data_IF_900321702804
#
_entry.id   IF_900321702804
#
_cell.length_a   1.000
_cell.length_b   1.000
_cell.length_c   1.000
_cell.angle_alpha   90.00
_cell.angle_beta   90.00
_cell.angle_gamma   90.00
#
_symmetry.space_group_name_H-M   'P 1'
#
loop_
_entity.id
_entity.type
_entity.pdbx_description
1 polymer ?
#
# COMPACT_ATOMS: atom_id res chain seq x y z
N UNK A 1 -17.07 -4.15 -49.12
CA UNK A 1 -16.07 -4.50 -47.37
C UNK A 1 -15.90 -3.22 -46.74
N UNK A 2 -17.14 -2.74 -46.05
CA UNK A 2 -16.33 -1.63 -44.58
C UNK A 2 -15.88 -2.28 -43.84
N UNK A 3 -14.83 -1.59 -43.40
CA UNK A 3 -13.95 -1.48 -41.98
C UNK A 3 -14.35 -0.29 -41.08
N UNK A 4 -15.25 -1.36 -40.30
CA UNK A 4 -15.44 -0.42 -38.75
C UNK A 4 -14.24 -0.04 -37.45
N UNK A 5 -13.78 0.99 -37.97
CA UNK A 5 -12.46 0.87 -36.82
C UNK A 5 -13.55 1.23 -35.61
N UNK A 6 -13.24 0.23 -34.50
CA UNK A 6 -14.15 0.10 -33.50
C UNK A 6 -12.84 1.48 -32.55
N UNK A 7 -13.52 2.23 -32.07
CA UNK A 7 -12.90 3.36 -30.74
C UNK A 7 -12.54 2.66 -29.84
N UNK A 8 -11.80 2.38 -29.19
CA UNK A 8 -11.25 1.97 -27.82
C UNK A 8 -11.31 2.83 -27.15
N UNK A 9 -12.38 3.14 -26.52
CA UNK A 9 -12.83 4.28 -25.95
C UNK A 9 -11.83 3.61 -24.14
N UNK A 10 -10.75 4.63 -23.97
CA UNK A 10 -9.50 4.09 -22.83
C UNK A 10 -10.20 5.33 -21.67
N UNK A 11 -10.58 6.06 -21.46
CA UNK A 11 -11.30 6.44 -20.71
C UNK A 11 -12.27 5.79 -19.11
N UNK A 12 -12.15 4.75 -18.91
CA UNK A 12 -12.82 4.21 -18.41
C UNK A 12 -12.33 3.84 -17.01
N UNK A 13 -10.89 3.75 -17.25
CA UNK A 13 -10.66 2.70 -15.73
C UNK A 13 -9.78 3.59 -14.80
N UNK A 14 -10.51 4.86 -14.48
CA UNK A 14 -9.24 5.98 -13.38
C UNK A 14 -10.99 6.33 -12.47
N UNK A 15 -12.28 5.89 -12.60
CA UNK A 15 -12.88 7.20 -11.58
C UNK A 15 -13.52 5.51 -10.58
N UNK A 16 -12.62 4.69 -10.20
CA UNK A 16 -13.28 3.98 -9.14
C UNK A 16 -12.32 4.16 -7.71
N UNK A 17 -11.49 4.94 -7.48
CA UNK A 17 -10.89 5.38 -6.15
C UNK A 17 -11.75 5.93 -5.61
N UNK A 18 -13.23 6.91 -5.85
CA UNK A 18 -13.80 7.91 -5.46
C UNK A 18 -15.05 7.41 -4.75
N UNK A 19 -15.30 6.78 -3.96
CA UNK A 19 -16.65 6.25 -3.19
C UNK A 19 -16.03 5.62 -1.97
N UNK A 20 -15.62 6.67 -1.11
CA UNK A 20 -15.92 6.33 0.41
C UNK A 20 -16.79 7.24 0.99
N UNK A 21 -17.65 7.91 1.01
CA UNK A 21 -18.04 9.27 1.79
C UNK A 21 -18.12 9.45 2.83
N UNK A 22 -17.24 10.31 3.49
CA UNK A 22 -17.27 10.81 4.71
C UNK A 22 -16.35 12.57 4.27
N UNK A 23 -16.51 13.53 4.83
CA UNK A 23 -15.57 14.72 4.73
C UNK A 23 -14.21 14.64 4.74
N UNK A 24 -13.11 14.81 3.90
CA UNK A 24 -12.08 15.29 3.76
C UNK A 24 -10.89 13.67 4.37
N UNK A 25 -11.41 12.79 4.52
CA UNK A 25 -9.87 11.98 4.28
C UNK A 25 -8.77 12.18 3.45
N UNK A 26 -7.97 13.23 3.62
CA UNK A 26 -6.54 13.14 2.68
C UNK A 26 -5.39 12.29 3.94
N UNK A 27 -5.47 11.33 2.72
CA UNK A 27 -4.36 10.17 3.14
C UNK A 27 -2.72 10.85 3.33
N UNK A 28 -2.11 10.44 4.95
CA UNK A 28 -1.12 11.14 5.33
C UNK A 28 0.08 11.31 3.85
N UNK A 29 0.58 12.34 3.75
CA UNK A 29 1.76 13.04 3.27
C UNK A 29 3.06 12.87 3.60
N UNK A 30 3.10 13.08 4.89
CA UNK A 30 4.72 12.57 5.55
C UNK A 30 4.14 11.70 6.64
N UNK A 31 5.33 11.05 7.36
CA UNK A 31 5.75 10.31 7.81
C UNK A 31 4.73 10.70 9.20
N UNK A 32 5.19 12.16 9.48
CA UNK A 32 5.01 12.55 10.96
C UNK A 32 3.16 12.54 10.92
N UNK A 33 2.64 13.11 9.82
CA UNK A 33 1.27 13.27 9.73
C UNK A 33 0.58 11.49 9.70
N UNK A 34 1.61 10.41 9.18
CA UNK A 34 0.77 9.05 9.57
C UNK A 34 1.13 8.83 10.86
N UNK A 35 1.95 9.34 11.55
CA UNK A 35 2.29 8.22 12.66
C UNK A 35 0.88 9.34 13.83
N UNK A 36 0.69 10.48 13.23
CA UNK A 36 -0.62 11.09 14.25
C UNK A 36 -1.81 10.46 13.80
N UNK A 37 -2.58 10.29 12.64
CA UNK A 37 -3.62 9.73 12.02
C UNK A 37 -3.20 8.31 12.77
N UNK A 38 -2.02 7.44 12.52
CA UNK A 38 -2.41 5.91 12.59
C UNK A 38 -1.35 5.78 13.97
N UNK A 39 -1.62 5.97 15.62
CA UNK A 39 -0.71 6.14 16.36
C UNK A 39 0.15 4.65 16.82
N UNK A 40 -0.65 3.81 16.81
CA UNK A 40 0.07 2.59 15.86
C UNK A 40 1.26 2.40 15.47
N UNK A 41 1.81 3.60 14.59
CA UNK A 41 2.99 3.52 13.26
C UNK A 41 3.80 4.01 14.46
N UNK A 42 3.84 5.04 15.58
CA UNK A 42 4.94 5.11 16.00
C UNK A 42 5.88 4.46 17.04
N UNK A 43 5.29 3.23 17.13
CA UNK A 43 5.68 1.67 17.71
C UNK A 43 6.64 0.80 16.77
N UNK A 44 6.22 1.29 15.06
CA UNK A 44 7.28 0.42 14.35
C UNK A 44 8.88 0.88 14.80
N UNK A 45 9.58 0.05 14.24
CA UNK A 45 11.15 -0.05 14.07
C UNK A 45 11.37 1.14 13.16
N UNK A 46 12.72 2.01 12.88
CA UNK A 46 13.47 2.65 11.84
C UNK A 46 13.25 2.36 10.43
N UNK A 47 12.25 2.29 9.56
CA UNK A 47 12.16 2.14 8.21
C UNK A 47 13.17 2.98 7.68
N UNK A 48 13.11 2.30 6.22
CA UNK A 48 14.57 2.83 5.05
C UNK A 48 13.04 3.61 4.45
N UNK A 49 13.29 4.70 3.99
CA UNK A 49 12.15 6.14 3.52
C UNK A 49 12.05 5.33 2.42
N UNK A 50 10.44 5.32 1.69
CA UNK A 50 10.19 5.00 0.25
C UNK A 50 10.86 5.48 -0.73
N UNK A 51 11.42 6.56 -0.30
CA UNK A 51 12.21 7.29 -2.17
C UNK A 51 13.99 6.73 -2.53
N UNK A 52 14.21 6.01 -0.72
CA UNK A 52 15.48 5.27 -1.08
C UNK A 52 15.50 3.84 -1.25
N UNK A 53 14.21 3.37 -2.03
CA UNK A 53 13.99 1.64 -1.77
C UNK A 53 14.36 1.59 -3.57
N UNK A 54 15.18 0.46 -3.51
CA UNK A 54 15.77 0.24 -4.81
C UNK A 54 14.66 -0.35 -5.24
N UNK A 55 15.26 -0.06 -7.27
CA UNK A 55 13.84 -0.81 -8.07
C UNK A 55 13.67 -2.27 -7.93
N UNK A 56 13.93 -3.09 -7.26
CA UNK A 56 13.58 -4.24 -7.24
C UNK A 56 12.41 -4.20 -5.72
N UNK A 57 12.67 -3.78 -4.71
CA UNK A 57 11.98 -3.56 -3.70
C UNK A 57 10.43 -2.78 -4.19
N UNK A 58 10.45 -1.52 -5.08
CA UNK A 58 9.67 -1.14 -5.68
C UNK A 58 8.61 -1.73 -6.15
N UNK A 59 9.19 -2.77 -7.51
CA UNK A 59 8.26 -3.26 -8.03
C UNK A 59 7.71 -4.77 -7.06
N UNK A 60 8.70 -4.75 -6.01
CA UNK A 60 7.78 -5.79 -4.69
C UNK A 60 6.70 -5.16 -4.70
N UNK A 61 6.79 -3.82 -4.16
CA UNK A 61 5.93 -2.79 -3.40
C UNK A 61 4.41 -2.77 -4.10
N UNK A 62 4.47 -2.74 -5.28
CA UNK A 62 3.75 -2.21 -6.52
C UNK A 62 2.60 -3.87 -6.69
N UNK A 63 3.07 -5.12 -6.65
CA UNK A 63 2.49 -6.28 -6.28
C UNK A 63 1.67 -6.68 -5.46
N UNK A 64 3.01 -6.23 -4.10
CA UNK A 64 2.28 -6.72 -2.67
C UNK A 64 0.78 -5.98 -2.35
N UNK A 65 0.90 -4.47 -3.16
CA UNK A 65 -0.41 -3.67 -3.08
C UNK A 65 -1.57 -4.38 -3.76
N UNK A 66 -1.39 -4.68 -4.63
CA UNK A 66 -2.81 -4.84 -5.90
C UNK A 66 -3.05 -6.33 -4.76
N UNK A 67 -2.31 -7.49 -5.02
CA UNK A 67 -2.54 -8.70 -4.03
C UNK A 67 -3.29 -8.31 -2.98
N UNK A 68 -2.89 -6.88 -2.05
CA UNK A 68 -3.72 -6.73 -0.74
C UNK A 68 -4.98 -5.70 -0.63
N UNK A 69 -4.99 -5.00 -1.68
CA UNK A 69 -6.12 -4.31 -2.60
C UNK A 69 -7.44 -5.63 -2.90
N UNK A 70 -7.07 -6.66 -3.58
CA UNK A 70 -7.82 -7.89 -3.91
C UNK A 70 -8.06 -8.48 -2.63
N UNK A 71 -6.94 -9.13 -2.16
CA UNK A 71 -7.96 -9.72 -0.83
C UNK A 71 -8.32 -9.54 0.01
N UNK A 72 -8.31 -7.88 0.00
CA UNK A 72 -9.47 -7.04 0.77
C UNK A 72 -10.88 -6.62 0.28
N UNK A 73 -10.76 -6.38 -1.39
CA UNK A 73 -11.93 -6.65 -1.58
C UNK A 73 -13.03 -7.31 -1.89
N UNK A 74 -11.94 -8.98 -1.81
CA UNK A 74 -12.85 -10.18 -2.03
C UNK A 74 -13.36 -10.81 -0.49
N UNK A 75 -13.19 -9.72 0.27
CA UNK A 75 -14.32 -9.91 1.84
C UNK A 75 -15.39 -9.01 1.96
N UNK A 76 -15.24 -8.26 0.72
CA UNK A 76 -16.91 -7.13 1.17
C UNK A 76 -17.71 -8.04 0.15
N UNK A 77 -18.05 -9.09 -0.47
CA UNK A 77 -18.99 -9.95 -0.96
C UNK A 77 -19.27 -11.06 -0.05
N UNK A 78 -20.02 -10.63 1.28
CA UNK A 78 -19.74 -11.92 2.28
C UNK A 78 -20.89 -12.75 1.96
N UNK A 79 -19.74 -14.01 2.00
CA UNK A 79 -20.50 -15.49 2.31
C UNK A 79 -19.67 -15.95 3.40
N UNK A 80 -20.70 -16.17 4.33
CA UNK A 80 -20.44 -16.74 5.74
C UNK A 80 -19.22 -18.18 5.89
N UNK A 81 -19.49 -19.07 4.32
CA UNK A 81 -18.97 -19.80 4.36
C UNK A 81 -17.50 -20.07 3.83
N UNK A 82 -17.23 -18.94 3.39
CA UNK A 82 -15.74 -18.22 2.73
C UNK A 82 -14.55 -17.61 3.78
N UNK A 83 -15.48 -17.14 4.87
CA UNK A 83 -14.47 -16.93 5.95
C UNK A 83 -12.87 -17.59 6.40
N UNK A 84 -13.17 -18.87 6.34
CA UNK A 84 -11.77 -18.90 6.54
C UNK A 84 -11.17 -18.86 5.54
N UNK A 85 -11.12 -19.43 3.96
CA UNK A 85 -10.64 -19.38 2.91
C UNK A 85 -9.93 -17.87 3.03
N UNK A 86 -10.68 -16.99 3.34
CA UNK A 86 -10.38 -15.59 3.06
C UNK A 86 -9.47 -15.41 4.07
N UNK A 87 -9.68 -15.45 5.57
CA UNK A 87 -8.13 -15.61 6.28
C UNK A 87 -7.13 -16.17 5.84
N UNK A 88 -7.51 -17.45 5.28
CA UNK A 88 -6.08 -17.71 4.81
C UNK A 88 -5.02 -16.99 3.74
N UNK A 89 -6.00 -16.42 2.83
CA UNK A 89 -5.75 -15.22 1.90
C UNK A 89 -4.96 -14.21 2.69
N UNK A 90 -5.64 -13.33 3.68
CA UNK A 90 -5.10 -12.45 4.11
C UNK A 90 -4.16 -13.04 5.08
N UNK A 91 -3.98 -14.18 5.74
CA UNK A 91 -2.26 -14.97 6.20
C UNK A 91 -1.58 -15.12 5.34
N UNK A 92 -1.52 -15.22 4.30
CA UNK A 92 -0.57 -15.41 2.93
C UNK A 92 0.00 -14.00 2.75
N UNK A 93 -1.30 -13.25 2.33
CA UNK A 93 -0.71 -11.82 1.39
C UNK A 93 0.13 -10.85 2.68
N UNK A 94 -0.38 -11.28 4.33
CA UNK A 94 0.11 -10.56 5.55
C UNK A 94 1.60 -10.83 5.61
N UNK A 95 1.89 -12.47 4.98
CA UNK A 95 3.39 -12.86 5.63
C UNK A 95 4.17 -12.34 4.26
N UNK A 96 3.80 -12.13 3.35
CA UNK A 96 4.34 -12.05 2.35
C UNK A 96 4.65 -10.35 2.17
N UNK A 97 4.07 -9.47 2.93
CA UNK A 97 3.93 -8.03 3.10
C UNK A 97 5.34 -7.80 4.30
N UNK A 98 4.92 -8.93 5.40
CA UNK A 98 5.77 -9.11 6.60
C UNK A 98 7.45 -9.19 5.93
N UNK A 99 7.38 -10.29 5.00
CA UNK A 99 8.63 -10.47 4.36
C UNK A 99 8.91 -9.33 3.76
N UNK A 100 8.72 -8.23 2.91
CA UNK A 100 8.57 -7.20 2.19
C UNK A 100 9.22 -6.62 3.43
N UNK A 101 8.88 -5.76 4.61
CA UNK A 101 9.03 -4.80 5.31
C UNK A 101 10.06 -5.31 6.51
N UNK A 102 10.52 -6.51 6.77
CA UNK A 102 11.80 -7.21 7.09
C UNK A 102 12.47 -6.96 6.59
N UNK A 103 12.64 -7.88 4.86
CA UNK A 103 14.05 -7.97 4.30
C UNK A 103 14.38 -7.14 3.21
N UNK A 104 12.89 -5.90 3.09
CA UNK A 104 13.58 -4.62 1.55
C UNK A 104 12.87 -3.03 2.57
N UNK A 105 12.91 -2.95 4.34
CA UNK A 105 12.64 -1.86 4.48
C UNK A 105 13.12 -1.69 5.97
N UNK A 106 13.50 -3.22 6.98
CA UNK A 106 13.59 -3.10 8.20
C UNK A 106 15.10 -3.58 8.58
N UNK A 107 15.20 -4.33 9.79
CA UNK A 107 16.32 -5.21 10.08
C UNK A 107 15.29 -6.28 10.66
N UNK A 108 15.66 -7.58 10.48
CA UNK A 108 15.04 -9.07 11.15
C UNK A 108 14.29 -8.99 12.07
N UNK A 109 14.92 -8.54 13.23
CA UNK A 109 14.29 -8.78 14.38
C UNK A 109 12.93 -7.93 14.61
N UNK A 110 13.01 -6.78 14.80
CA UNK A 110 12.50 -5.78 15.17
C UNK A 110 10.65 -5.87 15.00
N UNK A 111 10.55 -5.87 13.82
CA UNK A 111 9.24 -6.23 12.82
C UNK A 111 8.02 -7.60 13.44
N UNK A 112 8.48 -8.53 13.73
CA UNK A 112 7.67 -9.65 13.99
C UNK A 112 7.70 -9.50 15.87
N UNK A 113 8.05 -8.62 16.41
CA UNK A 113 8.45 -8.06 17.67
C UNK A 113 6.53 -7.18 18.21
N UNK A 114 6.91 -6.52 17.15
CA UNK A 114 5.86 -5.33 16.66
C UNK A 114 4.11 -6.12 16.37
N UNK A 115 4.91 -7.18 15.77
CA UNK A 115 2.93 -7.68 15.23
C UNK A 115 2.51 -9.22 16.45
N UNK A 116 3.17 -9.39 17.48
CA UNK A 116 3.18 -10.40 18.66
C UNK A 116 1.92 -9.98 19.27
N UNK A 117 0.77 -10.94 19.27
CA UNK A 117 -0.64 -10.37 19.60
C UNK A 117 -1.44 -10.00 18.99
N UNK A 118 -0.99 -10.03 17.96
CA UNK A 118 -2.31 -9.19 16.82
C UNK A 118 -3.01 -10.00 16.01
N UNK A 119 -4.44 -9.96 15.54
CA UNK A 119 -5.27 -10.94 15.07
C UNK A 119 -4.94 -10.41 13.85
N UNK A 120 -4.74 -11.80 12.39
CA UNK A 120 -4.83 -11.74 11.79
C UNK A 120 -5.04 -10.73 10.64
N UNK A 121 -6.28 -10.64 11.19
CA UNK A 121 -7.20 -9.04 10.31
C UNK A 121 -6.71 -7.79 10.37
N UNK A 122 -6.55 -7.87 11.71
CA UNK A 122 -5.65 -6.36 12.34
C UNK A 122 -4.11 -6.08 11.31
N UNK A 123 -3.23 -7.29 11.29
CA UNK A 123 -2.11 -7.31 10.72
C UNK A 123 -2.34 -6.71 9.53
N UNK A 124 -3.18 -7.17 8.90
CA UNK A 124 -3.43 -7.53 7.34
C UNK A 124 -3.99 -6.02 7.19
N UNK A 125 -4.97 -5.15 8.10
CA UNK A 125 -5.02 -4.38 7.69
C UNK A 125 -4.11 -2.73 7.65
N UNK A 126 -3.25 -2.97 8.62
CA UNK A 126 -1.90 -2.17 9.54
C UNK A 126 -1.38 -2.42 8.36
N UNK A 127 -0.87 -3.59 7.30
CA UNK A 127 0.63 -4.08 6.80
C UNK A 127 -0.40 -2.93 5.35
N UNK A 128 -1.95 -3.40 4.86
CA UNK A 128 -2.31 -2.28 3.74
C UNK A 128 -2.06 -1.06 3.72
N UNK A 129 -2.60 -0.29 5.28
CA UNK A 129 -2.17 1.22 4.97
C UNK A 129 -0.65 1.58 4.80
N UNK A 130 -0.12 0.68 5.46
CA UNK A 130 1.61 0.94 5.80
C UNK A 130 2.01 0.72 4.11
N UNK A 131 1.65 -0.22 3.11
CA UNK A 131 1.67 -0.66 1.80
C UNK A 131 1.09 0.58 1.07
N UNK A 132 0.27 1.15 1.30
CA UNK A 132 -0.19 2.15 0.58
C UNK A 132 0.56 3.75 1.07
N UNK A 133 0.80 3.76 1.95
CA UNK A 133 1.60 4.94 2.84
C UNK A 133 2.42 4.72 1.48
N UNK A 134 3.80 3.45 1.62
CA UNK A 134 4.96 3.60 1.07
C UNK A 134 4.24 3.82 -1.00
N UNK A 135 3.18 2.94 -1.58
CA UNK A 135 3.38 3.35 -2.76
C UNK A 135 2.96 5.03 -2.77
N UNK A 136 2.06 5.47 -2.33
CA UNK A 136 1.99 7.25 -2.54
C UNK A 136 3.56 7.93 -2.49
N UNK A 137 4.21 7.29 -1.67
CA UNK A 137 5.85 8.16 -1.02
C UNK A 137 6.51 7.41 -2.04
N UNK A 138 6.31 6.57 -3.48
CA UNK A 138 7.42 6.02 -3.89
C UNK A 138 7.27 7.10 -5.54
N UNK A 139 8.07 7.56 -5.79
CA UNK A 139 8.08 8.61 -7.16
C UNK A 139 7.82 10.20 -6.74
N UNK A 140 7.38 10.46 -5.43
CA UNK A 140 7.44 11.63 -4.47
C UNK A 140 9.31 12.08 -4.14
N UNK A 141 9.89 11.95 -5.43
CA UNK A 141 11.67 12.91 -5.23
C UNK A 141 11.04 14.27 -4.18
N UNK A 142 11.74 14.19 -3.23
CA UNK A 142 12.48 14.54 -2.37
C UNK A 142 13.27 16.04 -3.06
N UNK A 143 13.91 15.81 -4.03
CA UNK A 143 14.39 16.25 -4.86
C UNK A 143 14.00 17.20 -5.66
N UNK A 144 12.34 17.48 -6.05
CA UNK A 144 11.90 18.71 -7.36
C UNK A 144 12.25 19.90 -6.76
N UNK A 145 13.17 20.10 -6.11
CA UNK A 145 13.46 21.38 -6.27
C UNK A 145 15.01 21.58 -6.96
N UNK A 146 15.47 20.34 -8.00
CA UNK A 146 16.51 20.53 -8.94
C UNK A 146 16.15 21.58 -10.18
N UNK A 147 16.68 22.50 -9.94
CA UNK A 147 16.61 23.20 -10.96
C UNK A 147 15.42 23.95 -12.11
N UNK A 148 14.78 25.24 -11.19
CA UNK A 148 14.23 26.36 -12.06
C UNK A 148 15.36 27.49 -11.80
N UNK A 149 16.82 27.23 -12.05
CA UNK A 149 17.22 28.65 -12.46
C UNK A 149 18.98 28.46 -13.29
N UNK A 150 18.01 27.97 -14.33
CA UNK A 150 18.91 28.19 -15.70
C UNK A 150 17.84 28.69 -17.01
N UNK A 151 17.30 29.62 -17.44
CA UNK A 151 17.98 30.17 -18.39
C UNK A 151 18.01 31.50 -18.79
N UNK A 152 19.14 32.85 -18.40
CA UNK A 152 19.17 34.23 -19.20
C UNK A 152 18.42 35.35 -19.30
#
# INVERSE_FOLDING_TARGET
MARTKAKVETDDVQEQEAQAGGEGFEFPETWEAFCKEFEWAENLPEMIPPHELPFRAVANLEKLYERSRLAYATFEDENPADVVENLDVRADVAEDAIGFFRDDCMGDEEFESFLNGTSVDAVFSMLMILLRYYMVQVGKNTGSKLSSTRTR
#
